data_IF_117415242066
#
_entry.id   IF_117415242066
#
_cell.length_a   1.000
_cell.length_b   1.000
_cell.length_c   1.000
_cell.angle_alpha   90.00
_cell.angle_beta   90.00
_cell.angle_gamma   90.00
#
_symmetry.space_group_name_H-M   'P 1'
#
loop_
_entity.id
_entity.type
_entity.pdbx_description
1 polymer ?
#
# COMPACT_ATOMS: atom_id res chain seq x y z
N UNK A 1 -20.62 14.61 -23.00
CA UNK A 1 -19.91 13.74 -22.24
C UNK A 1 -18.95 13.43 -21.68
N UNK A 2 -18.28 14.11 -20.47
CA UNK A 2 -17.25 13.75 -20.15
C UNK A 2 -16.68 13.12 -20.17
N UNK A 3 -15.00 12.49 -20.15
CA UNK A 3 -14.24 11.55 -20.28
C UNK A 3 -14.57 10.30 -18.95
N UNK A 4 -15.38 11.62 -17.70
CA UNK A 4 -15.51 10.90 -16.34
C UNK A 4 -16.94 9.84 -16.44
N UNK A 5 -17.93 10.63 -16.94
CA UNK A 5 -18.92 9.45 -17.64
C UNK A 5 -18.59 8.06 -18.03
N UNK A 6 -17.91 8.36 -19.14
CA UNK A 6 -17.59 7.23 -20.06
C UNK A 6 -16.89 5.64 -19.48
N UNK A 7 -15.80 6.38 -18.46
CA UNK A 7 -15.18 5.30 -17.64
C UNK A 7 -15.90 4.96 -16.67
N UNK A 8 -16.74 5.39 -15.59
CA UNK A 8 -17.28 5.33 -14.61
C UNK A 8 -18.53 4.29 -15.03
N UNK A 9 -18.79 4.86 -16.48
CA UNK A 9 -20.16 3.58 -17.17
C UNK A 9 -19.34 2.60 -17.44
N UNK A 10 -18.15 2.40 -17.98
CA UNK A 10 -17.14 0.89 -18.43
C UNK A 10 -16.64 0.32 -16.70
N UNK A 11 -17.05 1.03 -15.81
CA UNK A 11 -16.31 -0.09 -14.96
C UNK A 11 -17.78 -0.07 -14.21
N UNK A 12 -18.94 -0.20 -14.45
CA UNK A 12 -19.81 -0.61 -14.19
C UNK A 12 -20.61 -1.89 -15.31
N UNK A 13 -19.98 -1.69 -16.16
CA UNK A 13 -20.57 -2.29 -17.70
C UNK A 13 -19.57 -4.11 -17.15
N UNK A 14 -18.22 -3.67 -16.71
CA UNK A 14 -16.87 -4.89 -16.39
C UNK A 14 -17.43 -5.70 -14.84
N UNK A 15 -17.93 -4.95 -14.23
CA UNK A 15 -18.21 -4.96 -12.81
C UNK A 15 -18.43 -6.44 -12.62
N UNK A 16 -18.26 -7.62 -11.79
CA UNK A 16 -18.64 -9.03 -11.65
C UNK A 16 -19.04 -9.36 -13.00
N UNK A 17 -18.08 -9.15 -14.18
CA UNK A 17 -17.91 -9.83 -15.45
C UNK A 17 -16.55 -10.73 -15.52
N UNK A 18 -16.43 -11.79 -16.24
CA UNK A 18 -14.69 -12.26 -16.79
C UNK A 18 -13.86 -11.33 -17.22
N UNK A 19 -14.42 -10.25 -17.76
CA UNK A 19 -13.44 -9.13 -18.50
C UNK A 19 -13.22 -8.19 -16.90
N UNK A 20 -14.31 -8.01 -15.82
CA UNK A 20 -13.98 -7.40 -14.82
C UNK A 20 -12.80 -8.09 -14.06
N UNK A 21 -13.10 -9.36 -13.98
CA UNK A 21 -11.84 -10.64 -13.45
C UNK A 21 -10.47 -10.04 -13.96
N UNK A 22 -10.48 -10.43 -15.15
CA UNK A 22 -9.38 -10.02 -15.75
C UNK A 22 -8.73 -8.89 -15.94
N UNK A 23 -9.53 -7.52 -15.89
CA UNK A 23 -8.95 -6.52 -15.73
C UNK A 23 -8.32 -6.42 -14.00
N UNK A 24 -9.07 -6.82 -13.27
CA UNK A 24 -8.73 -6.57 -11.92
C UNK A 24 -6.76 -7.43 -11.76
N UNK A 25 -7.23 -8.49 -12.43
CA UNK A 25 -5.60 -9.12 -12.51
C UNK A 25 -4.60 -7.64 -12.85
N UNK A 26 -5.14 -7.99 -13.87
CA UNK A 26 -3.48 -7.02 -14.46
C UNK A 26 -3.40 -5.76 -13.71
N UNK A 27 -4.51 -5.09 -13.19
CA UNK A 27 -4.46 -3.76 -12.10
C UNK A 27 -3.98 -4.36 -10.89
N UNK A 28 -3.98 -5.23 -10.22
CA UNK A 28 -3.47 -5.90 -9.22
C UNK A 28 -1.76 -6.00 -9.34
N UNK A 29 -1.33 -6.71 -10.71
CA UNK A 29 0.21 -6.97 -10.96
C UNK A 29 0.71 -5.29 -11.15
N UNK A 30 0.36 -4.61 -11.96
CA UNK A 30 0.66 -2.91 -12.07
C UNK A 30 0.66 -2.79 -10.38
N UNK A 31 -0.21 -2.78 -9.75
CA UNK A 31 -0.40 -2.12 -8.28
C UNK A 31 1.15 -3.13 -7.95
N UNK A 32 1.64 -4.04 -8.01
CA UNK A 32 2.42 -4.20 -7.03
C UNK A 32 3.61 -4.10 -7.82
N UNK A 33 4.08 -3.71 -9.18
CA UNK A 33 4.86 -3.70 -9.86
C UNK A 33 5.19 -2.06 -9.14
N UNK A 34 4.18 -0.91 -9.65
CA UNK A 34 4.63 0.47 -9.15
C UNK A 34 4.78 0.62 -7.69
N UNK A 35 4.02 -0.46 -6.72
CA UNK A 35 4.51 -0.84 -5.25
C UNK A 35 6.00 -0.76 -4.98
N UNK A 36 6.54 -1.40 -5.48
CA UNK A 36 8.27 -2.91 -5.55
C UNK A 36 8.45 -0.86 -6.22
N UNK A 37 8.20 -0.24 -6.95
CA UNK A 37 9.17 0.57 -7.80
C UNK A 37 8.98 2.02 -6.70
N UNK A 38 8.13 2.45 -5.70
CA UNK A 38 7.22 3.22 -4.93
C UNK A 38 8.55 2.98 -3.59
N UNK A 39 8.61 1.58 -3.11
CA UNK A 39 9.70 0.89 -2.11
C UNK A 39 11.20 1.22 -2.72
N UNK A 40 11.39 1.34 -3.85
CA UNK A 40 13.04 1.84 -4.57
C UNK A 40 12.66 2.79 -4.02
N UNK A 41 12.44 3.88 -4.68
CA UNK A 41 12.08 5.41 -4.68
C UNK A 41 12.72 6.04 -3.14
N UNK A 42 11.88 5.05 -2.30
CA UNK A 42 12.01 5.43 -0.65
C UNK A 42 13.62 5.30 -0.03
N UNK A 43 14.12 4.27 -0.90
CA UNK A 43 15.57 3.64 -0.15
C UNK A 43 16.42 4.74 -0.24
N UNK A 44 16.76 5.10 0.86
CA UNK A 44 18.03 5.91 1.27
C UNK A 44 18.25 7.55 1.30
N UNK A 45 19.04 8.36 1.41
CA UNK A 45 19.41 9.28 1.43
C UNK A 45 18.62 10.67 2.34
N UNK A 46 17.21 10.50 2.49
CA UNK A 46 16.57 11.27 3.26
C UNK A 46 15.81 10.58 4.10
N UNK A 47 15.49 11.76 5.41
CA UNK A 47 14.83 11.42 6.58
C UNK A 47 13.33 10.37 6.43
N UNK A 48 13.15 9.30 6.67
CA UNK A 48 12.06 8.49 5.72
C UNK A 48 10.61 9.27 6.17
N UNK A 49 10.00 9.92 6.90
CA UNK A 49 9.60 10.78 7.42
C UNK A 49 8.83 11.82 6.85
N UNK A 50 9.88 12.60 6.25
CA UNK A 50 10.35 13.78 5.39
C UNK A 50 9.94 12.65 3.53
N UNK A 51 10.49 12.14 3.36
CA UNK A 51 10.38 11.40 2.57
C UNK A 51 8.86 11.04 1.91
N UNK A 52 8.60 10.11 2.96
CA UNK A 52 7.10 9.76 3.11
C UNK A 52 5.59 11.24 2.72
N UNK A 53 6.21 12.14 3.56
CA UNK A 53 5.33 13.62 4.01
C UNK A 53 5.67 14.20 2.23
N UNK A 54 6.62 14.36 1.90
CA UNK A 54 6.66 14.93 0.63
C UNK A 54 5.91 13.95 -0.54
N UNK A 55 5.79 12.72 -1.15
CA UNK A 55 4.62 12.05 -1.75
C UNK A 55 3.80 12.34 -1.12
N UNK A 56 2.71 12.01 0.09
CA UNK A 56 1.84 12.17 0.89
C UNK A 56 1.47 14.11 -0.05
N UNK A 57 2.13 15.22 0.47
CA UNK A 57 1.85 16.35 -0.36
C UNK A 57 1.33 16.35 -1.86
N UNK A 58 3.10 15.66 -2.64
CA UNK A 58 2.44 15.89 -3.79
C UNK A 58 1.26 14.77 -4.29
N UNK A 59 0.96 13.93 -3.84
CA UNK A 59 -0.54 13.63 -4.68
C UNK A 59 -1.81 14.38 -4.06
N UNK A 60 -1.74 15.09 -2.63
CA UNK A 60 -2.77 15.91 -1.95
C UNK A 60 -2.98 17.03 -3.14
N UNK A 61 -2.07 17.39 -3.65
CA UNK A 61 -1.65 19.27 -4.20
C UNK A 61 -2.08 18.83 -5.33
N UNK A 62 -1.61 17.74 -6.31
CA UNK A 62 -2.20 16.42 -7.52
C UNK A 62 -3.47 16.68 -7.79
N UNK A 63 -4.21 15.80 -6.43
CA UNK A 63 -5.65 15.67 -6.26
C UNK A 63 -6.73 17.05 -6.08
N UNK A 64 -6.19 18.20 -5.28
CA UNK A 64 -7.02 19.66 -5.55
C UNK A 64 -7.40 20.07 -6.41
N UNK A 65 -7.11 20.17 -7.90
CA UNK A 65 -7.77 20.90 -8.58
C UNK A 65 -8.78 19.63 -9.03
N UNK A 66 -8.50 18.35 -9.14
CA UNK A 66 -9.35 17.54 -9.70
C UNK A 66 -10.64 17.48 -8.77
N UNK A 67 -10.90 17.82 -7.20
CA UNK A 67 -11.74 17.82 -6.25
C UNK A 67 -12.38 18.98 -6.52
N UNK A 68 -11.58 20.44 -6.66
CA UNK A 68 -12.10 21.34 -7.00
C UNK A 68 -13.18 21.48 -7.90
N UNK A 69 -12.79 21.38 -9.13
CA UNK A 69 -13.24 21.81 -10.51
C UNK A 69 -13.64 20.05 -11.83
N UNK A 70 -13.57 19.14 -10.75
CA UNK A 70 -13.85 17.64 -11.88
C UNK A 70 -14.86 17.46 -11.32
N UNK A 71 -14.63 16.83 -9.93
CA UNK A 71 -15.56 15.77 -8.96
C UNK A 71 -16.65 15.95 -8.23
N UNK A 72 -17.52 15.38 -7.64
CA UNK A 72 -18.57 16.23 -6.90
C UNK A 72 -17.69 15.98 -5.30
N UNK A 73 -18.51 17.00 -4.31
CA UNK A 73 -18.28 16.36 -3.16
C UNK A 73 -18.80 15.25 -2.75
N UNK A 74 -18.37 14.35 -2.17
CA UNK A 74 -18.90 12.84 -1.81
C UNK A 74 -19.98 12.45 -1.45
N UNK A 75 -20.74 11.76 -1.60
CA UNK A 75 -22.09 11.75 -0.74
C UNK A 75 -21.88 11.42 0.78
N UNK A 76 -22.79 11.41 1.29
CA UNK A 76 -22.79 11.84 3.15
C UNK A 76 -22.53 10.29 3.57
N UNK A 77 -22.86 9.51 2.70
CA UNK A 77 -22.67 7.79 3.53
C UNK A 77 -21.10 7.57 3.69
N UNK A 78 -20.45 8.45 2.71
CA UNK A 78 -18.76 8.19 2.50
C UNK A 78 -18.15 9.02 3.36
N UNK A 79 -18.47 9.42 3.92
CA UNK A 79 -17.47 11.05 5.21
C UNK A 79 -17.19 9.81 6.49
N UNK A 80 -18.08 8.87 6.97
CA UNK A 80 -17.57 7.85 7.86
C UNK A 80 -16.54 7.19 7.13
N UNK A 81 -17.04 6.99 6.15
CA UNK A 81 -15.37 5.71 5.59
C UNK A 81 -14.37 6.44 5.70
N UNK A 82 -14.24 7.86 4.93
CA UNK A 82 -13.49 8.23 4.70
C UNK A 82 -12.60 8.97 6.14
N UNK A 83 -13.15 9.00 7.55
CA UNK A 83 -12.91 9.68 8.63
C UNK A 83 -12.36 7.81 8.98
N UNK A 84 -12.36 6.55 9.06
CA UNK A 84 -11.88 5.61 8.85
C UNK A 84 -10.74 5.21 8.58
N UNK A 85 -10.90 5.70 7.00
CA UNK A 85 -9.53 5.50 6.10
C UNK A 85 -8.72 6.43 6.44
N UNK A 86 -8.94 7.64 7.53
CA UNK A 86 -7.38 8.70 7.35
C UNK A 86 -7.06 7.70 8.78
N UNK A 87 -8.07 7.39 10.24
CA UNK A 87 -7.77 6.78 11.10
C UNK A 87 -6.98 5.60 10.89
N UNK A 88 -6.84 5.09 10.21
CA UNK A 88 -6.36 3.27 10.02
C UNK A 88 -5.25 3.39 8.66
N UNK A 89 -5.21 3.90 8.29
CA UNK A 89 -3.97 4.71 7.33
C UNK A 89 -3.35 5.50 8.16
N UNK A 90 -3.33 6.44 9.25
CA UNK A 90 -2.49 6.95 10.35
C UNK A 90 -1.68 5.85 11.35
N UNK A 91 -2.68 5.16 11.18
CA UNK A 91 -2.46 4.06 12.57
C UNK A 91 -1.79 3.20 11.73
N UNK A 92 -1.70 2.55 10.72
CA UNK A 92 -0.46 1.88 10.30
C UNK A 92 0.55 2.40 9.88
N UNK A 93 0.50 3.84 9.31
CA UNK A 93 2.16 4.46 8.96
C UNK A 93 2.24 4.32 10.47
N UNK A 94 2.01 4.64 11.58
CA UNK A 94 2.67 4.82 12.38
C UNK A 94 3.12 3.37 13.55
N UNK A 95 2.30 2.30 13.52
CA UNK A 95 2.36 0.97 13.64
C UNK A 95 3.75 0.45 13.01
N UNK A 96 4.15 0.95 11.42
CA UNK A 96 4.81 0.63 10.65
C UNK A 96 6.23 1.20 11.03
N UNK A 97 6.42 2.04 11.59
CA UNK A 97 7.68 3.21 11.81
C UNK A 97 8.06 2.32 13.21
N UNK A 98 7.14 2.15 14.33
CA UNK A 98 7.37 1.81 15.65
C UNK A 98 8.03 -0.14 15.08
N UNK A 99 7.30 -0.57 13.99
CA UNK A 99 7.78 -2.36 14.11
C UNK A 99 9.20 -1.91 13.78
N UNK A 100 9.76 -1.16 12.69
CA UNK A 100 11.14 -0.67 12.26
C UNK A 100 12.21 -0.09 12.67
N UNK A 101 11.79 0.64 13.65
CA UNK A 101 12.20 1.33 15.31
C UNK A 101 13.00 -0.14 16.14
N UNK A 102 12.21 -0.95 16.13
CA UNK A 102 12.30 -2.14 17.09
C UNK A 102 12.91 -3.23 16.55
N UNK A 103 12.95 -3.59 15.38
CA UNK A 103 13.51 -4.51 14.77
C UNK A 103 14.10 -4.51 13.32
N UNK A 104 15.15 -5.35 12.52
CA UNK A 104 15.30 -5.07 11.17
C UNK A 104 14.47 -5.24 9.96
N UNK A 105 14.65 -4.30 9.39
CA UNK A 105 13.94 -4.30 7.93
C UNK A 105 13.88 -5.50 7.64
N UNK A 106 14.66 -6.39 7.19
CA UNK A 106 15.02 -7.79 7.04
C UNK A 106 14.00 -8.92 7.89
N UNK A 107 13.33 -8.30 8.95
CA UNK A 107 12.62 -9.19 9.59
C UNK A 107 10.98 -8.79 9.19
N UNK A 108 11.11 -7.57 9.98
CA UNK A 108 10.07 -6.79 10.24
C UNK A 108 9.03 -7.27 9.31
N UNK A 109 9.71 -6.98 7.67
CA UNK A 109 9.05 -6.58 6.35
C UNK A 109 8.41 -7.32 6.17
N UNK A 110 8.92 -8.53 6.04
CA UNK A 110 8.17 -9.74 5.54
C UNK A 110 7.60 -10.42 6.20
N UNK A 111 7.41 -10.00 7.89
CA UNK A 111 5.90 -10.74 8.78
C UNK A 111 4.97 -9.34 8.34
N UNK A 112 4.94 -8.24 8.24
CA UNK A 112 4.36 -7.37 7.82
C UNK A 112 3.25 -7.80 6.78
N UNK A 113 4.18 -7.98 5.37
CA UNK A 113 3.81 -8.42 4.09
C UNK A 113 2.88 -10.15 4.49
N UNK A 114 3.55 -10.55 4.69
CA UNK A 114 2.54 -12.41 4.94
C UNK A 114 1.63 -11.97 5.80
N UNK A 115 1.93 -11.43 6.90
CA UNK A 115 0.24 -11.04 7.93
C UNK A 115 -0.85 -10.84 7.03
N UNK A 116 -0.70 -9.17 6.11
CA UNK A 116 -1.89 -8.76 5.74
C UNK A 116 -2.53 -9.47 5.12
N UNK A 117 -1.91 -10.32 3.70
CA UNK A 117 -2.59 -11.20 3.01
C UNK A 117 -3.90 -11.86 3.39
N UNK A 118 -2.75 -12.58 5.11
CA UNK A 118 -3.54 -13.60 5.64
C UNK A 118 -5.37 -12.93 6.78
N UNK A 119 -5.02 -11.86 7.35
CA UNK A 119 -6.27 -11.06 7.64
C UNK A 119 -6.64 -10.50 6.43
N UNK A 120 -6.53 -10.07 5.26
CA UNK A 120 -7.26 -9.30 3.99
C UNK A 120 -8.18 -10.96 3.55
N UNK A 121 -7.87 -12.01 3.54
CA UNK A 121 -8.68 -13.46 2.63
C UNK A 121 -9.78 -13.57 3.83
N UNK A 122 -9.60 -13.31 5.44
CA UNK A 122 -10.15 -13.88 6.15
C UNK A 122 -11.11 -12.72 6.35
N UNK A 123 -10.91 -10.91 6.55
CA UNK A 123 -11.52 -9.59 6.37
C UNK A 123 -12.46 -9.97 4.97
N UNK A 124 -11.93 -10.46 4.33
CA UNK A 124 -12.93 -10.49 2.63
C UNK A 124 -13.81 -11.44 3.00
N UNK A 125 -14.01 -12.38 3.32
CA UNK A 125 -14.65 -14.06 3.78
C UNK A 125 -15.71 -13.22 4.66
N UNK A 126 -15.64 -12.45 5.70
CA UNK A 126 -16.28 -12.03 6.66
C UNK A 126 -17.37 -11.08 5.91
N UNK A 127 -16.72 -10.15 5.30
CA UNK A 127 -17.03 -8.92 5.06
C UNK A 127 -17.80 -8.73 3.93
N UNK A 128 -17.77 -9.60 2.60
CA UNK A 128 -17.80 -9.62 1.47
C UNK A 128 -18.61 -10.90 1.10
N UNK A 129 -18.15 -11.85 2.17
CA UNK A 129 -18.48 -13.47 1.37
C UNK A 129 -17.88 -14.12 0.68
N UNK A 130 -16.45 -13.57 0.43
CA UNK A 130 -15.93 -14.11 -0.37
C UNK A 130 -15.50 -15.44 -0.45
N UNK A 131 -15.34 -16.28 -1.40
CA UNK A 131 -15.07 -18.13 -1.34
C UNK A 131 -13.52 -17.72 -2.19
N UNK A 132 -12.70 -18.77 -2.02
CA UNK A 132 -11.46 -19.28 -2.84
C UNK A 132 -12.10 -20.68 -3.27
N UNK A 133 -11.49 -20.74 -4.42
CA UNK A 133 -10.92 -22.31 -5.17
C UNK A 133 -9.78 -22.97 -4.53
N UNK A 134 -9.90 -23.75 -4.88
CA UNK A 134 -8.79 -24.97 -3.83
C UNK A 134 -7.28 -24.24 -4.69
N UNK A 135 -7.64 -23.80 -6.36
CA UNK A 135 -6.31 -23.54 -6.91
C UNK A 135 -5.59 -22.06 -6.21
N UNK A 136 -6.56 -21.18 -6.16
CA UNK A 136 -6.57 -19.97 -5.16
C UNK A 136 -5.93 -19.95 -4.30
N UNK A 137 -6.17 -21.07 -3.18
CA UNK A 137 -5.59 -21.42 -1.95
C UNK A 137 -4.29 -22.23 -1.68
N UNK A 138 -4.18 -22.88 -2.88
CA UNK A 138 -2.78 -23.57 -2.84
C UNK A 138 -2.04 -22.36 -3.63
N UNK A 139 -2.50 -21.47 -4.20
CA UNK A 139 -1.10 -20.14 -4.28
C UNK A 139 -1.11 -19.51 -3.57
N UNK A 140 -2.38 -18.89 -2.77
CA UNK A 140 -2.09 -18.04 -1.20
C UNK A 140 -0.76 -19.13 -0.14
N UNK A 141 -1.42 -20.16 -0.25
CA UNK A 141 -0.39 -21.05 0.40
C UNK A 141 1.47 -20.99 0.28
N UNK A 142 1.55 -21.28 -1.38
CA UNK A 142 2.98 -20.83 -1.81
C UNK A 142 3.52 -19.74 -1.11
N UNK A 143 2.40 -19.07 -1.86
CA UNK A 143 3.43 -17.06 -1.62
C UNK A 143 3.73 -16.83 -0.09
N UNK A 144 2.27 -17.12 0.90
CA UNK A 144 3.00 -17.20 2.70
C UNK A 144 3.84 -18.20 2.97
N UNK A 145 4.09 -19.28 2.31
CA UNK A 145 5.44 -20.25 2.93
C UNK A 145 6.70 -19.88 2.07
N UNK A 146 6.43 -18.72 0.75
CA UNK A 146 7.76 -18.62 0.63
C UNK A 146 7.99 -16.88 1.22
N UNK A 147 7.50 -15.88 1.72
CA UNK A 147 7.38 -15.07 3.02
C UNK A 147 7.99 -15.01 4.17
N UNK A 148 6.86 -16.37 4.48
CA UNK A 148 7.35 -16.62 5.67
C UNK A 148 8.86 -17.50 6.18
N UNK A 149 8.85 -18.02 5.08
CA UNK A 149 10.08 -18.99 4.99
C UNK A 149 11.72 -17.88 4.93
N UNK A 150 11.14 -16.80 4.19
CA UNK A 150 11.82 -15.56 4.55
C UNK A 150 11.88 -14.96 5.41
N UNK A 151 11.10 -14.45 6.31
CA UNK A 151 11.30 -13.93 7.67
C UNK A 151 11.68 -14.96 8.57
N UNK A 152 11.70 -16.13 8.06
CA UNK A 152 12.41 -17.57 9.32
C UNK A 152 13.70 -16.98 8.98
N UNK A 153 14.11 -17.48 8.22
CA UNK A 153 15.60 -17.55 7.18
C UNK A 153 16.49 -16.30 7.72
N UNK A 154 15.55 -15.08 7.35
CA UNK A 154 16.32 -13.54 7.85
C UNK A 154 16.62 -13.56 9.60
N UNK A 155 15.88 -14.50 10.51
CA UNK A 155 14.96 -13.93 12.08
C UNK A 155 16.21 -14.93 12.58
N UNK A 156 16.63 -16.17 11.57
CA UNK A 156 17.79 -17.35 12.20
C UNK A 156 18.73 -16.62 12.06
N UNK A 157 19.59 -16.20 10.92
CA UNK A 157 20.79 -15.95 10.63
C UNK A 157 21.56 -14.36 10.70
N UNK A 158 20.21 -13.30 10.47
CA UNK A 158 20.74 -11.88 10.02
C UNK A 158 20.12 -11.23 11.43
N UNK A 159 19.53 -11.68 11.98
CA UNK A 159 19.09 -10.67 13.19
C UNK A 159 19.89 -10.43 14.62
N UNK A 160 20.52 -9.24 14.74
CA UNK A 160 21.49 -9.50 15.30
C UNK A 160 21.37 -8.65 17.06
N UNK A 161 20.01 -8.17 16.80
CA UNK A 161 19.53 -7.66 18.39
C UNK A 161 18.17 -8.37 18.74
N UNK A 162 18.19 -9.62 19.57
CA UNK A 162 17.37 -10.56 20.53
C UNK A 162 16.71 -9.60 21.18
N UNK A 163 16.71 -8.84 21.74
CA UNK A 163 16.21 -8.02 22.74
C UNK A 163 14.95 -7.41 22.54
N UNK A 164 15.21 -6.56 21.05
CA UNK A 164 13.77 -6.08 20.74
C UNK A 164 13.06 -6.95 19.92
N UNK A 165 13.53 -7.79 19.74
CA UNK A 165 12.91 -9.02 18.71
C UNK A 165 11.31 -9.06 18.66
N UNK A 166 10.99 -9.70 20.18
CA UNK A 166 9.68 -9.73 20.32
C UNK A 166 8.61 -8.57 20.24
N UNK A 167 8.88 -7.93 20.78
CA UNK A 167 8.62 -6.40 20.42
C UNK A 167 8.37 -5.98 18.98
N UNK A 168 9.54 -6.29 18.57
CA UNK A 168 9.73 -5.96 16.61
C UNK A 168 8.17 -7.02 16.25
N UNK A 169 8.03 -8.03 16.10
CA UNK A 169 7.54 -8.98 16.30
C UNK A 169 5.81 -8.44 16.50
N UNK A 170 5.85 -8.54 17.28
CA UNK A 170 4.12 -8.14 17.90
C UNK A 170 3.67 -6.79 16.98
N UNK A 171 4.45 -5.87 17.07
CA UNK A 171 4.40 -4.82 16.00
C UNK A 171 4.11 -4.92 14.57
N UNK A 172 4.68 -5.83 14.06
CA UNK A 172 5.06 -6.14 12.55
C UNK A 172 3.76 -7.23 11.91
N UNK A 173 2.90 -8.05 13.32
CA UNK A 173 1.80 -8.81 13.51
C UNK A 173 0.72 -7.43 13.40
N UNK A 174 1.13 -6.77 14.19
CA UNK A 174 -0.55 -5.47 14.13
C UNK A 174 -0.56 -4.30 12.96
N UNK A 175 0.92 -4.24 12.71
CA UNK A 175 1.26 -3.73 11.07
C UNK A 175 0.10 -4.63 10.30
N UNK A 176 0.59 -5.54 10.00
CA UNK A 176 -0.11 -6.29 8.77
C UNK A 176 -1.76 -6.15 9.29
N UNK A 177 -2.15 -6.67 10.51
CA UNK A 177 -3.42 -6.55 10.83
C UNK A 177 -3.78 -5.12 10.17
N UNK A 178 -3.43 -4.22 10.48
CA UNK A 178 -3.91 -2.68 9.84
C UNK A 178 -3.89 -2.49 8.35
N UNK A 179 -2.74 -3.50 8.06
CA UNK A 179 -2.91 -3.57 5.91
C UNK A 179 -4.44 -4.41 5.80
N UNK A 180 -4.51 -5.38 6.24
CA UNK A 180 -5.58 -6.07 6.08
C UNK A 180 -6.70 -5.34 6.05
N UNK A 181 -7.23 -4.26 7.62
CA UNK A 181 -8.57 -3.13 7.84
C UNK A 181 -8.42 -1.83 7.04
N UNK A 182 -7.17 -1.28 6.59
CA UNK A 182 -7.36 -0.30 5.22
C UNK A 182 -7.74 -1.00 4.33
N UNK A 183 -7.17 -2.22 4.00
CA UNK A 183 -7.29 -2.92 2.57
C UNK A 183 -9.23 -3.15 2.16
N UNK A 184 -9.52 -3.70 3.57
CA UNK A 184 -11.01 -3.87 3.26
C UNK A 184 -11.33 -2.70 3.48
N UNK A 185 -11.71 -1.99 4.61
CA UNK A 185 -12.48 -0.62 4.14
C UNK A 185 -12.36 0.37 3.20
N UNK A 186 -11.01 0.31 2.14
CA UNK A 186 -10.89 1.09 1.25
C UNK A 186 -11.59 0.06 -0.11
N UNK A 187 -11.98 -1.01 -0.34
CA UNK A 187 -13.01 -1.43 -0.82
C UNK A 187 -13.97 -1.73 -0.17
N UNK A 188 -14.52 -1.81 0.49
CA UNK A 188 -15.83 -1.16 0.95
C UNK A 188 -16.14 0.24 0.72
N UNK A 189 -15.26 1.20 0.85
CA UNK A 189 -15.77 2.19 0.32
C UNK A 189 -15.51 2.55 -1.26
N UNK A 190 -14.60 1.87 -2.03
CA UNK A 190 -14.93 1.98 -3.36
C UNK A 190 -15.86 1.19 -3.81
N UNK A 191 -16.27 0.23 -3.24
CA UNK A 191 -17.23 -0.07 -3.79
C UNK A 191 -18.80 0.06 -3.36
N UNK A 192 -19.33 0.77 -2.27
CA UNK A 192 -20.56 1.47 -2.09
C UNK A 192 -20.17 3.05 -2.52
N UNK A 193 -19.44 3.49 -3.09
CA UNK A 193 -19.51 4.88 -3.79
C UNK A 193 -19.92 4.35 -4.93
N UNK A 194 -20.62 5.93 -5.58
CA UNK A 194 -21.52 6.01 -6.85
C UNK A 194 -20.51 5.82 -7.86
N UNK A 195 -19.63 6.88 -7.83
CA UNK A 195 -18.01 7.42 -9.01
C UNK A 195 -16.84 6.66 -7.98
N UNK A 196 -16.77 5.20 -8.52
CA UNK A 196 -14.84 4.62 -7.96
C UNK A 196 -14.29 5.61 -8.20
N UNK A 197 -13.81 6.71 -9.63
CA UNK A 197 -13.38 7.80 -9.21
C UNK A 197 -12.63 8.61 -8.85
N UNK A 198 -14.11 9.39 -8.07
CA UNK A 198 -14.04 10.55 -8.10
C UNK A 198 -13.89 9.55 -6.08
N UNK A 199 -14.28 8.56 -5.55
CA UNK A 199 -13.49 8.16 -4.40
C UNK A 199 -12.21 7.76 -4.09
N UNK A 200 -11.62 7.50 -5.94
CA UNK A 200 -9.88 7.14 -5.67
C UNK A 200 -9.23 8.97 -5.53
N UNK A 201 -9.84 10.24 -6.21
CA UNK A 201 -9.23 10.89 -5.88
C UNK A 201 -9.39 11.60 -4.70
N UNK A 202 -10.70 11.27 -4.18
CA UNK A 202 -11.23 11.83 -2.43
C UNK A 202 -10.49 11.12 -1.59
N UNK A 203 -10.07 9.96 -1.83
CA UNK A 203 -9.15 8.98 -0.85
C UNK A 203 -7.70 9.61 -0.99
N UNK A 204 -7.18 10.22 -2.01
CA UNK A 204 -5.80 10.98 -2.02
C UNK A 204 -5.80 11.69 -1.18
N UNK A 205 -6.61 12.76 -1.32
CA UNK A 205 -6.88 14.35 -1.07
C UNK A 205 -6.96 14.12 0.63
N UNK A 206 -7.84 12.98 1.12
CA UNK A 206 -8.07 12.87 2.45
C UNK A 206 -6.73 12.31 3.00
N UNK A 207 -6.31 11.04 2.65
CA UNK A 207 -4.82 10.52 3.07
C UNK A 207 -3.53 11.15 2.86
N UNK A 208 -3.54 12.08 2.29
CA UNK A 208 -2.28 13.53 2.47
C UNK A 208 -2.29 14.18 3.54
N UNK A 209 -3.26 14.23 4.36
CA UNK A 209 -3.25 14.58 5.59
C UNK A 209 -3.22 14.04 6.73
N UNK A 210 -2.69 12.80 6.71
CA UNK A 210 -2.48 11.48 7.89
C UNK A 210 -1.12 12.04 8.26
N UNK A 211 0.11 12.22 7.07
CA UNK A 211 1.06 12.05 7.69
C UNK A 211 1.94 13.33 7.34
N UNK A 212 1.07 14.23 6.28
CA UNK A 212 1.85 15.40 6.31
C UNK A 212 2.13 16.47 7.53
N UNK A 213 1.29 16.44 8.46
CA UNK A 213 1.24 17.52 9.85
C UNK A 213 2.53 16.66 10.34
N UNK A 214 2.78 15.46 10.75
CA UNK A 214 4.24 15.43 11.31
C UNK A 214 5.53 15.84 10.66
N UNK A 215 5.34 15.35 9.59
CA UNK A 215 6.42 15.59 8.16
C UNK A 215 7.13 17.43 8.28
N UNK A 216 5.89 17.90 8.85
CA UNK A 216 6.04 19.41 8.64
C UNK A 216 6.74 19.89 10.20
N UNK A 217 6.07 19.15 11.30
CA UNK A 217 6.67 19.32 12.54
C UNK A 217 7.82 18.60 12.37
N UNK A 218 8.86 17.85 11.56
CA UNK A 218 9.81 17.18 11.95
C UNK A 218 10.68 17.82 11.12
N UNK A 219 10.59 18.24 9.64
CA UNK A 219 11.37 19.49 9.08
C UNK A 219 11.82 20.76 10.08
N UNK A 220 10.85 21.32 10.64
CA UNK A 220 10.18 22.60 11.29
C UNK A 220 11.41 22.14 12.67
N UNK A 221 11.86 21.13 12.80
CA UNK A 221 12.83 20.37 14.18
C UNK A 221 14.31 20.23 13.66
N UNK A 222 14.67 19.89 12.40
CA UNK A 222 15.51 19.58 11.87
C UNK A 222 16.52 20.70 12.31
N UNK A 223 17.94 20.19 12.83
CA UNK A 223 19.10 21.49 13.10
C UNK A 223 19.73 21.15 11.69
N UNK A 224 19.26 20.56 10.50
CA UNK A 224 20.05 20.68 8.91
C UNK A 224 19.01 20.01 8.39
N UNK A 225 18.42 21.19 7.56
CA UNK A 225 17.26 21.06 6.62
C UNK A 225 17.89 19.93 5.52
N UNK A 226 17.34 19.02 4.51
CA UNK A 226 18.00 18.46 3.64
C UNK A 226 17.64 19.64 2.40
N UNK A 227 18.32 19.57 0.93
CA UNK A 227 17.99 20.66 -0.20
C UNK A 227 16.49 20.21 -0.83
N UNK A 228 15.51 20.97 -0.54
CA UNK A 228 14.08 20.54 -1.02
C UNK A 228 13.67 20.01 -2.25
N UNK A 229 14.72 20.86 -3.37
CA UNK A 229 14.20 20.54 -4.50
C UNK A 229 15.01 18.82 -5.00
N UNK A 230 15.62 18.44 -4.47
CA UNK A 230 15.63 16.45 -4.53
C UNK A 230 14.57 15.89 -3.77
N UNK A 231 13.79 16.73 -2.60
CA UNK A 231 13.55 15.79 -1.85
C UNK A 231 11.62 16.16 -2.97
N UNK A 232 11.49 17.23 -3.50
CA UNK A 232 10.41 17.58 -3.98
C UNK A 232 10.55 16.85 -5.42
N UNK A 233 11.33 16.59 -6.30
CA UNK A 233 11.38 15.60 -7.29
C UNK A 233 11.44 14.25 -6.71
N UNK A 234 11.18 14.00 -5.49
CA UNK A 234 11.13 12.82 -4.86
C UNK A 234 9.73 12.33 -4.44
N UNK A 235 9.20 13.46 -3.78
CA UNK A 235 7.88 13.49 -3.47
C UNK A 235 7.08 13.36 -4.77
N UNK A 236 7.09 14.65 -5.86
CA UNK A 236 6.10 14.57 -6.98
C UNK A 236 6.47 12.81 -7.73
N UNK A 237 7.63 12.40 -8.12
CA UNK A 237 7.70 10.74 -8.66
C UNK A 237 7.08 9.96 -8.04
N UNK A 238 7.23 9.94 -6.84
CA UNK A 238 6.47 9.18 -5.76
C UNK A 238 5.33 8.83 -5.24
N UNK A 239 4.86 10.31 -5.09
CA UNK A 239 3.37 10.69 -5.50
C UNK A 239 2.70 9.96 -6.33
N UNK A 240 2.93 10.25 -8.40
CA UNK A 240 2.53 9.47 -8.85
C UNK A 240 2.34 7.94 -9.04
N UNK A 241 3.63 7.75 -8.51
CA UNK A 241 3.71 6.09 -8.83
C UNK A 241 2.28 5.45 -7.74
N UNK A 242 2.74 6.37 -6.52
CA UNK A 242 1.91 6.05 -5.11
C UNK A 242 0.01 6.10 -5.85
N UNK A 243 -0.22 7.15 -6.70
CA UNK A 243 -1.70 7.39 -7.27
C UNK A 243 -2.14 6.24 -8.16
N UNK A 244 -0.93 6.02 -8.99
CA UNK A 244 -1.29 4.47 -9.73
C UNK A 244 -1.23 3.47 -9.29
N UNK A 245 -0.62 3.27 -8.25
CA UNK A 245 -0.33 1.73 -7.63
C UNK A 245 -1.53 1.67 -7.06
N UNK A 246 -1.88 3.07 -5.56
CA UNK A 246 -2.89 2.67 -4.80
C UNK A 246 -4.65 2.58 -5.73
N UNK A 247 -4.73 3.59 -6.04
CA UNK A 247 -5.67 3.69 -7.92
C UNK A 247 -5.61 2.76 -8.18
N UNK A 248 -4.75 1.57 -8.33
CA UNK A 248 -4.99 0.50 -9.08
C UNK A 248 -5.65 -0.93 -8.70
N UNK A 249 -5.18 -0.77 -7.48
CA UNK A 249 -5.52 -2.05 -6.74
C UNK A 249 -6.80 -1.41 -6.31
N UNK A 250 -7.14 -0.43 -5.60
CA UNK A 250 -9.08 -0.03 -5.25
C UNK A 250 -9.45 -0.27 -6.60
N UNK A 251 -9.33 0.04 -7.85
CA UNK A 251 -9.77 -0.31 -9.22
C UNK A 251 -10.15 -2.21 -8.86
N UNK A 252 -8.98 -2.72 -8.96
CA UNK A 252 -9.27 -3.80 -8.74
C UNK A 252 -9.93 -4.40 -7.92
N UNK A 253 -10.35 -4.13 -6.48
CA UNK A 253 -10.66 -4.76 -5.20
C UNK A 253 -12.33 -4.46 -5.57
N UNK A 254 -12.75 -3.13 -6.44
CA UNK A 254 -14.19 -2.91 -6.86
C UNK A 254 -14.63 -3.78 -7.99
N UNK A 255 -13.90 -4.38 -8.89
CA UNK A 255 -13.86 -5.12 -10.02
C UNK A 255 -14.08 -6.63 -9.43
N UNK A 256 -13.14 -6.79 -8.91
CA UNK A 256 -12.95 -8.76 -8.52
C UNK A 256 -13.32 -8.75 -7.17
N UNK A 257 -12.32 -9.80 -6.61
CA UNK A 257 -12.29 -10.83 -4.90
C UNK A 257 -11.23 -9.43 -4.24
N UNK A 258 -11.70 -8.67 -3.19
CA UNK A 258 -10.48 -8.26 -2.00
C UNK A 258 -9.30 -9.13 -1.50
N UNK A 259 -10.14 -10.32 -1.61
CA UNK A 259 -8.47 -11.19 -1.25
C UNK A 259 -8.01 -11.34 -2.10
N UNK A 260 -7.91 -11.85 -3.51
CA UNK A 260 -7.14 -12.14 -4.42
C UNK A 260 -6.09 -11.33 -5.00
N UNK A 261 -6.79 -9.97 -5.01
CA UNK A 261 -6.44 -8.35 -5.53
C UNK A 261 -5.32 -8.37 -4.01
N UNK A 262 -5.38 -8.49 -2.71
CA UNK A 262 -4.40 -8.61 -1.86
C UNK A 262 -3.34 -9.47 -1.93
N UNK A 263 -3.78 -10.53 -2.15
CA UNK A 263 -2.97 -11.58 -2.33
C UNK A 263 -1.71 -11.21 -3.50
N UNK A 264 -2.55 -11.09 -4.99
CA UNK A 264 -1.80 -10.66 -6.08
C UNK A 264 -0.92 -9.59 -5.69
N UNK A 265 -1.11 -8.34 -4.93
CA UNK A 265 0.05 -7.17 -4.65
C UNK A 265 1.02 -7.61 -3.93
N UNK A 266 1.12 -9.19 -3.31
CA UNK A 266 2.13 -9.71 -2.59
C UNK A 266 4.02 -9.88 -3.26
N UNK A 267 3.09 -9.51 -4.77
CA UNK A 267 4.12 -10.25 -6.05
C UNK A 267 5.11 -9.05 -6.38
N UNK A 268 4.72 -8.03 -5.56
CA UNK A 268 5.78 -6.86 -5.20
C UNK A 268 6.91 -7.12 -4.84
N UNK A 269 7.37 -7.96 -4.00
CA UNK A 269 8.35 -8.62 -3.67
C UNK A 269 9.16 -9.35 -4.37
N UNK A 270 9.00 -9.96 -5.10
CA UNK A 270 9.47 -10.64 -6.42
C UNK A 270 10.04 -9.01 -7.26
N UNK A 271 9.03 -8.48 -7.45
CA UNK A 271 9.25 -7.03 -8.47
C UNK A 271 10.94 -6.40 -7.66
N UNK A 272 10.21 -6.31 -6.17
CA UNK A 272 11.51 -4.89 -5.71
C UNK A 272 12.53 -6.29 -5.33
N UNK A 273 12.63 -7.22 -4.95
CA UNK A 273 13.97 -8.52 -5.67
C UNK A 273 14.77 -8.33 -6.81
N UNK A 274 13.80 -8.39 -7.92
CA UNK A 274 14.45 -7.70 -9.60
C UNK A 274 14.76 -6.47 -9.33
N UNK A 275 14.02 -5.67 -8.99
CA UNK A 275 14.28 -4.13 -8.93
C UNK A 275 16.11 -4.08 -8.29
N UNK A 276 16.37 -4.30 -6.84
CA UNK A 276 17.21 -4.34 -6.12
C UNK A 276 18.30 -4.67 -6.91
N UNK A 277 18.01 -6.19 -7.50
CA UNK A 277 19.30 -7.09 -8.43
C UNK A 277 19.80 -6.16 -9.24
N UNK A 278 18.90 -5.49 -10.82
CA UNK A 278 19.26 -4.60 -11.64
C UNK A 278 19.40 -4.01 -11.68
N UNK A 279 19.21 -2.97 -11.00
CA UNK A 279 18.69 -1.35 -10.84
C UNK A 279 19.84 -1.09 -9.38
N UNK A 280 20.06 -1.36 -8.19
CA UNK A 280 20.60 -1.47 -7.45
C UNK A 280 21.63 -1.94 -7.05
N UNK A 281 22.11 -2.68 -7.79
CA UNK A 281 23.28 -4.12 -7.80
C UNK A 281 23.07 -4.45 -6.49
N UNK A 282 21.86 -4.80 -6.11
CA UNK A 282 22.04 -5.54 -4.60
C UNK A 282 22.46 -6.92 -4.82
N UNK A 283 23.04 -7.97 -3.94
CA UNK A 283 23.04 -9.13 -4.45
C UNK A 283 22.03 -9.94 -3.96
N UNK A 284 21.26 -10.47 -4.46
CA UNK A 284 20.01 -11.41 -4.21
C UNK A 284 20.68 -12.55 -3.82
N UNK A 285 20.43 -13.42 -2.27
CA UNK A 285 20.84 -14.79 -2.33
C UNK A 285 21.40 -14.74 -0.74
N UNK A 286 21.97 -16.21 -0.53
CA UNK A 286 22.43 -15.85 0.69
C UNK A 286 23.74 -15.53 1.52
N UNK A 287 24.50 -15.20 0.25
CA UNK A 287 25.82 -14.49 0.14
C UNK A 287 25.73 -12.64 0.83
N UNK A 288 23.89 -12.26 1.43
CA UNK A 288 24.53 -10.95 1.91
C UNK A 288 25.20 -11.11 3.33
N UNK A 289 26.33 -11.64 4.14
CA UNK A 289 26.91 -12.03 4.73
C UNK A 289 28.45 -11.07 4.33
N UNK A 290 28.04 -10.04 4.10
CA UNK A 290 29.67 -9.01 4.32
C UNK A 290 29.24 -7.78 4.03
#
# INVERSE_FOLDING_TARGET
>A
MSLDSSLVAWVYEIEGTRTGSYVAFWLAILAAFLHAVLGALQKGRHDPWLSRGAIDVSYGLAMLPFVMFVFPFPEPELWPIFLMIFIVHFMYKLLQAFAYSKGSFTVVYPVVRGTGPVFTVIGAYILFGETFSSIQWLGICFLLVGIFGLALYNLIYLEASRETLPAALVLAVCTGSFVALYTTIDAYGIRVAVDPIAFIVWFFLFDSFSITPYAFYRWNNLAQKPNIFPLAIRGAVGGFVAVFSFGSIMLATRLDKVGEAAVLRETSTVFAAIIGWLFLKETVGPRRVY
#
